data_IF_371921084935
#
_entry.id   IF_371921084935
#
_cell.length_a   1.000
_cell.length_b   1.000
_cell.length_c   1.000
_cell.angle_alpha   90.00
_cell.angle_beta   90.00
_cell.angle_gamma   90.00
#
_symmetry.space_group_name_H-M   'P 1'
#
loop_
_entity.id
_entity.type
_entity.pdbx_description
1 polymer ?
#
# COMPACT_ATOMS: atom_id res chain seq x y z
N UNK A 1 35.96 43.33 -43.08
CA UNK A 1 35.60 41.88 -42.75
C UNK A 1 34.29 41.70 -42.35
N UNK A 2 33.45 40.74 -43.34
CA UNK A 2 32.89 39.65 -43.53
C UNK A 2 31.57 39.67 -41.57
N UNK A 3 30.66 39.49 -41.90
CA UNK A 3 29.86 38.92 -43.31
C UNK A 3 28.00 39.00 -42.88
N UNK A 4 27.73 39.43 -43.84
CA UNK A 4 25.86 39.04 -43.88
C UNK A 4 25.40 37.87 -43.46
N UNK A 5 23.85 37.25 -42.81
CA UNK A 5 23.12 36.64 -43.66
C UNK A 5 22.19 36.70 -42.39
N UNK A 6 21.16 36.72 -42.37
CA UNK A 6 19.57 36.85 -42.86
C UNK A 6 18.77 35.47 -42.11
N UNK A 7 17.40 35.45 -42.61
CA UNK A 7 16.50 34.95 -41.47
C UNK A 7 16.37 33.70 -42.42
N UNK A 8 15.59 32.34 -41.81
CA UNK A 8 15.11 31.35 -41.88
C UNK A 8 14.16 30.76 -40.81
N UNK A 9 12.74 31.22 -40.65
CA UNK A 9 11.93 30.19 -40.10
C UNK A 9 11.69 28.76 -41.39
N UNK A 10 11.64 27.96 -40.60
CA UNK A 10 11.39 26.98 -40.68
C UNK A 10 9.99 26.24 -40.63
N UNK A 11 9.24 25.55 -41.61
CA UNK A 11 7.44 25.09 -41.75
C UNK A 11 7.54 23.53 -41.61
N UNK A 12 6.57 23.57 -40.57
CA UNK A 12 6.38 22.72 -40.71
C UNK A 12 5.37 21.37 -41.79
N UNK A 13 6.61 20.25 -42.00
CA UNK A 13 5.97 19.06 -42.71
C UNK A 13 5.48 17.95 -42.12
N UNK A 14 4.37 17.76 -42.05
CA UNK A 14 3.71 16.70 -41.99
C UNK A 14 4.06 14.85 -43.31
N UNK A 15 3.98 13.79 -42.49
CA UNK A 15 4.69 12.85 -43.41
C UNK A 15 3.85 12.02 -42.95
N UNK A 16 2.48 12.21 -43.96
CA UNK A 16 1.58 10.69 -44.35
C UNK A 16 2.54 9.53 -45.06
N UNK A 17 2.64 8.46 -44.68
CA UNK A 17 3.14 7.13 -44.91
C UNK A 17 2.55 6.04 -44.38
N UNK A 18 0.88 6.16 -45.37
CA UNK A 18 0.48 4.51 -45.34
C UNK A 18 1.14 3.66 -46.38
N UNK A 19 1.53 2.42 -45.72
CA UNK A 19 2.27 1.31 -46.43
C UNK A 19 1.01 0.06 -45.79
N UNK A 20 -0.44 0.08 -46.90
CA UNK A 20 -0.84 -1.25 -46.54
C UNK A 20 -0.16 -2.18 -47.87
N UNK A 21 0.82 -3.08 -47.03
CA UNK A 21 1.22 -4.59 -48.17
C UNK A 21 2.29 -5.03 -47.14
N UNK A 22 2.14 -5.92 -46.25
CA UNK A 22 2.02 -6.53 -45.29
C UNK A 22 1.03 -7.86 -44.90
N UNK A 23 0.91 -8.54 -45.95
CA UNK A 23 -0.23 -9.47 -45.43
C UNK A 23 0.68 -10.48 -44.39
N UNK A 24 -0.14 -11.20 -43.72
CA UNK A 24 -0.07 -12.46 -42.75
C UNK A 24 1.15 -12.92 -42.47
N UNK A 25 1.52 -13.43 -41.39
CA UNK A 25 2.02 -14.14 -40.77
C UNK A 25 1.94 -14.01 -38.98
N UNK A 26 1.45 -15.09 -38.40
CA UNK A 26 1.35 -15.21 -36.71
C UNK A 26 0.95 -14.50 -35.79
N UNK A 27 -0.21 -14.91 -35.53
CA UNK A 27 -0.72 -14.74 -34.19
C UNK A 27 0.18 -15.28 -33.05
N UNK A 28 0.98 -14.67 -32.56
CA UNK A 28 1.68 -15.08 -31.35
C UNK A 28 0.80 -14.27 -30.73
N UNK A 29 0.18 -15.06 -30.14
CA UNK A 29 -0.13 -15.11 -28.85
C UNK A 29 0.46 -14.28 -27.68
N UNK A 30 1.25 -12.94 -27.71
CA UNK A 30 2.41 -12.28 -26.57
C UNK A 30 2.39 -12.56 -25.49
N UNK A 31 2.46 -13.97 -25.17
CA UNK A 31 2.39 -14.38 -23.90
C UNK A 31 3.39 -13.30 -22.54
N UNK A 32 2.13 -12.02 -22.27
CA UNK A 32 2.48 -11.01 -21.63
C UNK A 32 3.05 -11.85 -20.57
N UNK A 33 4.14 -11.68 -19.97
CA UNK A 33 4.89 -12.21 -19.44
C UNK A 33 4.53 -10.72 -17.76
N UNK A 34 4.09 -11.32 -16.98
CA UNK A 34 4.03 -10.02 -15.92
C UNK A 34 5.68 -9.94 -15.57
N UNK A 35 5.73 -8.14 -15.48
CA UNK A 35 6.82 -7.80 -15.32
C UNK A 35 7.13 -8.23 -13.68
N UNK A 36 8.55 -8.79 -13.72
CA UNK A 36 9.06 -9.09 -12.30
C UNK A 36 8.86 -7.67 -11.11
N UNK A 37 9.22 -6.39 -11.50
CA UNK A 37 9.33 -5.19 -11.01
C UNK A 37 8.01 -4.61 -10.94
N UNK A 38 7.18 -4.12 -9.38
CA UNK A 38 6.74 -2.66 -9.66
C UNK A 38 7.23 -1.67 -8.33
N UNK A 39 6.90 -0.85 -9.21
CA UNK A 39 7.16 0.21 -8.40
C UNK A 39 5.48 1.27 -7.72
N UNK A 40 5.46 1.77 -6.67
CA UNK A 40 3.74 2.70 -6.96
C UNK A 40 4.00 3.70 -5.70
N UNK A 41 3.34 4.95 -6.18
CA UNK A 41 3.64 5.97 -5.37
C UNK A 41 2.21 6.47 -4.80
N UNK A 42 1.37 6.56 -3.32
CA UNK A 42 0.41 6.75 -3.15
C UNK A 42 0.70 8.07 -2.51
N UNK A 43 -0.50 8.77 -2.35
CA UNK A 43 -0.72 10.07 -1.38
C UNK A 43 -1.96 9.88 -0.77
N UNK A 44 -2.12 10.06 0.56
CA UNK A 44 -3.02 10.02 1.84
C UNK A 44 -3.42 11.37 2.01
N UNK A 45 -5.21 11.85 2.28
CA UNK A 45 -4.90 12.80 2.92
C UNK A 45 -6.20 13.07 3.75
N UNK A 46 -6.78 13.47 5.24
CA UNK A 46 -7.57 12.95 5.66
C UNK A 46 -8.32 14.60 5.92
N UNK A 47 -9.54 14.89 6.35
CA UNK A 47 -10.26 15.57 7.37
C UNK A 47 -9.26 16.07 8.39
N UNK A 48 -9.88 17.36 9.24
CA UNK A 48 -9.69 16.98 10.44
C UNK A 48 -10.34 15.71 11.46
N UNK A 49 -9.66 15.50 12.76
CA UNK A 49 -10.23 14.90 13.82
C UNK A 49 -9.92 15.22 14.91
N UNK A 50 -11.30 15.75 15.58
CA UNK A 50 -10.51 15.48 17.30
C UNK A 50 -9.98 14.97 18.50
N UNK A 51 -8.55 14.66 18.93
CA UNK A 51 -7.82 13.94 19.61
C UNK A 51 -7.95 14.69 21.37
N UNK A 52 -9.01 14.46 22.11
CA UNK A 52 -8.25 14.89 23.33
C UNK A 52 -9.06 16.36 23.54
N UNK A 53 -7.93 17.64 23.46
CA UNK A 53 -8.07 18.66 23.37
C UNK A 53 -7.44 19.39 22.11
N UNK A 54 -6.97 18.22 21.02
CA UNK A 54 -6.35 19.20 19.98
C UNK A 54 -7.40 18.39 18.94
N UNK A 55 -6.95 18.85 17.77
CA UNK A 55 -7.33 18.51 16.03
C UNK A 55 -6.13 17.89 15.59
N UNK A 56 -6.37 16.89 14.91
CA UNK A 56 -5.28 16.11 13.66
C UNK A 56 -5.91 15.99 12.70
N UNK A 57 -4.98 16.91 11.62
CA UNK A 57 -5.02 16.17 10.29
C UNK A 57 -3.79 15.66 9.54
N UNK A 58 -3.98 14.48 8.36
CA UNK A 58 -2.95 13.52 8.13
C UNK A 58 -2.98 13.55 6.85
N UNK A 59 -1.76 14.10 6.32
CA UNK A 59 -0.96 13.54 4.78
C UNK A 59 0.06 12.91 4.94
N UNK A 60 -0.21 11.58 3.59
CA UNK A 60 0.88 10.62 3.75
C UNK A 60 1.14 10.30 2.43
N UNK A 61 2.33 10.13 2.52
CA UNK A 61 2.96 9.89 1.45
C UNK A 61 4.06 8.68 1.19
N UNK A 62 3.69 7.11 0.17
CA UNK A 62 4.05 5.85 0.64
C UNK A 62 4.66 5.77 -0.67
N UNK A 63 6.18 4.94 -0.81
CA UNK A 63 6.77 4.71 -2.15
C UNK A 63 7.35 3.44 -1.65
N UNK A 64 6.85 2.34 -3.00
CA UNK A 64 7.25 1.04 -3.04
C UNK A 64 7.62 0.47 -3.62
N UNK A 65 9.08 0.02 -4.02
CA UNK A 65 9.59 -0.68 -4.93
C UNK A 65 9.47 -2.44 -4.70
N UNK A 66 8.96 -3.35 -5.38
CA UNK A 66 8.84 -4.70 -5.46
C UNK A 66 9.77 -5.35 -6.58
N UNK A 67 10.11 -6.69 -6.47
CA UNK A 67 10.67 -7.15 -7.21
C UNK A 67 10.00 -9.10 -6.84
N UNK A 68 9.71 -9.62 -7.84
CA UNK A 68 8.90 -11.34 -7.58
C UNK A 68 9.40 -12.08 -8.80
N UNK A 69 9.80 -13.38 -8.61
CA UNK A 69 10.05 -13.90 -9.58
C UNK A 69 9.90 -15.64 -9.26
N UNK A 70 9.33 -16.51 -10.41
CA UNK A 70 9.33 -18.08 -9.97
C UNK A 70 10.71 -18.19 -10.00
N UNK A 71 11.39 -19.15 -9.11
CA UNK A 71 12.03 -20.05 -9.08
C UNK A 71 12.12 -21.52 -9.25
N UNK A 72 11.27 -21.94 -9.85
CA UNK A 72 10.79 -22.91 -10.78
C UNK A 72 9.14 -23.11 -10.38
N UNK A 73 8.83 -24.45 -10.79
CA UNK A 73 7.54 -24.74 -10.78
C UNK A 73 6.79 -24.71 -9.57
N UNK A 74 7.72 -24.63 -8.37
CA UNK A 74 7.07 -24.50 -6.96
C UNK A 74 7.16 -23.70 -6.12
N UNK A 75 8.43 -22.66 -6.32
CA UNK A 75 8.31 -21.68 -5.57
C UNK A 75 8.02 -20.16 -6.31
N UNK A 76 8.06 -19.03 -5.69
CA UNK A 76 8.15 -18.26 -5.85
C UNK A 76 8.74 -17.33 -4.75
N UNK A 77 9.77 -16.41 -5.15
CA UNK A 77 10.45 -15.58 -4.22
C UNK A 77 10.21 -13.54 -4.55
N UNK A 78 9.84 -13.49 -3.55
CA UNK A 78 9.94 -11.88 -3.54
C UNK A 78 10.55 -11.09 -2.51
N UNK A 79 11.14 -10.09 -2.85
CA UNK A 79 11.27 -8.75 -2.08
C UNK A 79 10.93 -7.75 -2.48
N UNK A 80 10.67 -6.20 -1.49
CA UNK A 80 9.87 -5.29 -1.66
C UNK A 80 10.63 -4.33 -0.64
N UNK A 81 11.22 -3.10 -1.36
CA UNK A 81 11.31 -1.96 -0.17
C UNK A 81 10.25 -0.53 -0.19
N UNK A 82 10.42 -0.12 0.92
CA UNK A 82 9.57 0.64 0.92
C UNK A 82 9.98 2.16 1.93
N UNK A 83 9.54 3.34 1.69
CA UNK A 83 9.61 4.30 2.46
C UNK A 83 8.38 5.46 2.77
N UNK A 84 7.88 5.77 3.90
CA UNK A 84 6.62 6.33 3.87
C UNK A 84 7.25 7.72 4.46
N UNK A 85 6.08 9.01 4.04
CA UNK A 85 6.85 10.12 5.02
C UNK A 85 4.64 10.74 5.75
N UNK A 86 5.03 10.36 6.78
CA UNK A 86 3.44 10.77 7.25
C UNK A 86 3.60 11.88 8.15
N UNK A 87 2.62 13.15 7.66
CA UNK A 87 2.81 14.36 7.99
C UNK A 87 1.23 13.96 9.16
N UNK A 88 1.56 14.83 10.07
CA UNK A 88 0.40 14.55 11.57
C UNK A 88 0.46 16.22 11.92
N UNK A 89 -0.46 16.66 10.97
CA UNK A 89 -0.63 18.03 11.61
C UNK A 89 -1.79 18.43 13.02
N UNK A 90 -0.56 19.07 13.58
CA UNK A 90 -1.46 19.24 15.04
C UNK A 90 -2.12 20.61 15.27
N UNK A 91 -3.27 20.95 15.65
CA UNK A 91 -3.91 22.06 15.73
C UNK A 91 -4.21 22.28 17.86
N UNK A 92 -4.32 23.27 18.40
CA UNK A 92 -4.87 23.55 19.72
C UNK A 92 -5.79 24.71 19.64
N UNK A 93 -6.97 24.09 19.12
CA UNK A 93 -8.34 25.28 19.34
C UNK A 93 -8.10 25.91 20.44
N UNK A 94 -7.48 25.75 21.18
CA UNK A 94 -7.07 26.37 22.60
C UNK A 94 -5.95 26.86 23.38
N UNK A 95 -6.17 28.18 23.72
CA UNK A 95 -4.53 29.29 24.34
C UNK A 95 -4.06 28.37 25.03
N UNK A 96 -3.68 26.80 25.31
CA UNK A 96 -2.86 25.80 26.03
C UNK A 96 -2.06 25.25 25.08
N UNK A 97 -1.61 25.82 23.63
CA UNK A 97 -0.96 25.34 23.12
C UNK A 97 -0.89 23.62 22.64
N UNK A 98 -0.23 23.42 21.58
CA UNK A 98 -0.04 21.62 21.02
C UNK A 98 0.49 21.16 22.23
N UNK A 99 -0.25 19.89 22.67
CA UNK A 99 0.29 19.13 23.35
C UNK A 99 1.39 17.84 22.97
N UNK A 100 0.94 17.90 21.50
CA UNK A 100 1.91 16.56 20.85
C UNK A 100 3.13 17.19 20.39
N UNK A 101 3.93 17.11 21.12
CA UNK A 101 5.67 17.15 20.32
C UNK A 101 5.87 17.00 18.92
N UNK A 102 5.22 15.82 18.07
CA UNK A 102 5.59 14.85 17.02
C UNK A 102 4.78 15.01 16.01
N UNK A 103 5.44 15.58 14.81
CA UNK A 103 4.48 15.89 13.78
C UNK A 103 4.55 15.16 12.13
N UNK A 104 6.11 14.76 12.00
CA UNK A 104 6.71 14.22 11.31
C UNK A 104 7.07 12.90 10.98
N UNK A 105 6.76 11.98 11.06
CA UNK A 105 7.23 10.46 11.19
C UNK A 105 7.49 10.02 9.56
N UNK A 106 9.08 9.51 9.84
CA UNK A 106 9.61 8.72 8.58
C UNK A 106 9.60 7.16 8.92
N UNK A 107 9.24 6.35 7.98
CA UNK A 107 8.94 5.09 7.91
C UNK A 107 9.82 4.64 7.03
N UNK A 108 10.86 3.26 7.37
CA UNK A 108 11.35 2.80 5.99
C UNK A 108 10.57 0.91 6.02
N UNK A 109 10.76 0.48 5.53
CA UNK A 109 9.93 -1.13 4.90
C UNK A 109 10.87 -2.01 4.24
N UNK A 110 11.40 -3.21 4.34
CA UNK A 110 11.81 -4.11 3.69
C UNK A 110 11.19 -5.33 4.01
N UNK A 111 11.15 -6.20 2.68
CA UNK A 111 10.30 -7.36 3.27
C UNK A 111 11.23 -8.53 2.13
N UNK A 112 10.65 -9.32 2.49
CA UNK A 112 11.12 -10.65 1.25
C UNK A 112 10.00 -11.70 1.92
N UNK A 113 9.65 -12.26 0.51
CA UNK A 113 8.40 -13.50 0.27
C UNK A 113 8.67 -14.64 -0.01
N UNK A 114 8.37 -15.45 0.55
CA UNK A 114 8.61 -17.04 -0.48
C UNK A 114 7.39 -17.99 -0.61
N UNK A 115 6.74 -18.45 -1.09
CA UNK A 115 5.72 -18.81 -1.78
C UNK A 115 6.12 -20.42 -2.00
N UNK A 116 5.34 -21.22 -1.78
CA UNK A 116 5.51 -22.50 -1.97
C UNK A 116 4.35 -23.28 -2.26
N UNK A 117 4.35 -24.08 -3.58
CA UNK A 117 2.99 -24.93 -3.98
C UNK A 117 3.40 -26.35 -4.50
N UNK A 118 3.48 -26.99 -3.46
CA UNK A 118 3.68 -28.45 -3.09
C UNK A 118 2.54 -29.46 -4.70
N UNK A 119 2.04 -28.22 -4.72
CA UNK A 119 0.58 -29.01 -5.57
C UNK A 119 -0.13 -28.16 -6.46
N UNK A 120 -1.32 -28.56 -7.20
CA UNK A 120 -2.32 -27.69 -7.65
C UNK A 120 -3.07 -27.16 -6.84
N UNK A 121 -3.18 -27.57 -5.11
CA UNK A 121 -4.14 -27.13 -4.33
C UNK A 121 -3.43 -26.08 -3.27
N UNK A 122 -2.49 -26.89 -2.78
CA UNK A 122 -2.19 -26.24 -1.61
C UNK A 122 -1.14 -25.21 -1.71
N UNK A 123 -1.10 -23.58 -1.03
CA UNK A 123 -0.31 -22.43 -1.14
C UNK A 123 0.34 -22.35 0.49
N UNK A 124 2.21 -21.94 0.32
CA UNK A 124 1.92 -21.69 1.72
C UNK A 124 3.23 -20.41 1.40
N UNK A 125 2.54 -19.67 2.69
CA UNK A 125 3.57 -18.17 2.16
C UNK A 125 4.14 -18.12 3.66
N UNK A 126 5.76 -17.71 3.50
CA UNK A 126 6.71 -17.27 4.13
C UNK A 126 7.19 -15.70 4.39
N UNK A 127 7.05 -14.64 4.82
CA UNK A 127 7.07 -13.18 4.56
C UNK A 127 7.95 -12.28 5.77
N UNK A 128 9.24 -12.66 6.01
CA UNK A 128 9.59 -11.78 7.02
C UNK A 128 9.96 -10.24 6.18
N UNK A 129 9.41 -9.40 7.89
CA UNK A 129 9.57 -8.13 7.37
C UNK A 129 10.33 -7.41 8.55
N UNK A 130 10.84 -6.23 7.96
CA UNK A 130 11.64 -4.96 9.04
C UNK A 130 10.71 -3.48 8.58
N UNK A 131 11.55 -2.91 9.44
CA UNK A 131 10.58 -1.77 9.61
C UNK A 131 10.87 -0.89 10.23
N UNK A 132 11.36 0.29 10.18
CA UNK A 132 12.05 1.34 11.32
C UNK A 132 11.01 3.04 11.46
N UNK A 133 10.42 3.30 12.14
CA UNK A 133 9.52 4.06 12.35
C UNK A 133 9.46 5.44 13.56
N UNK A 134 9.84 6.33 12.92
CA UNK A 134 10.14 7.57 14.24
C UNK A 134 9.85 8.81 13.64
N UNK A 135 9.78 9.45 14.67
CA UNK A 135 9.46 11.25 14.43
C UNK A 135 10.95 11.58 14.37
N UNK A 136 10.73 13.15 13.72
CA UNK A 136 11.83 13.78 13.84
C UNK A 136 12.41 14.04 14.91
N UNK A 137 11.72 14.05 16.05
CA UNK A 137 12.23 14.01 17.43
C UNK A 137 12.62 12.90 18.29
N UNK A 138 12.87 11.93 17.24
CA UNK A 138 13.26 10.48 17.85
C UNK A 138 14.89 10.24 16.92
N UNK A 139 15.64 9.41 17.90
CA UNK A 139 16.23 8.93 17.25
C UNK A 139 15.94 7.66 16.68
N UNK A 140 16.27 7.08 15.14
CA UNK A 140 16.34 5.80 14.34
C UNK A 140 16.76 4.93 14.68
N UNK A 141 17.53 4.79 16.13
CA UNK A 141 18.49 4.10 16.56
C UNK A 141 17.61 2.91 17.14
N UNK A 142 16.83 3.17 17.91
CA UNK A 142 15.49 2.80 18.79
C UNK A 142 13.99 2.19 17.83
N UNK A 143 14.01 2.45 16.67
CA UNK A 143 12.97 2.92 15.95
C UNK A 143 12.30 1.49 15.03
N UNK A 144 13.54 0.55 15.65
CA UNK A 144 13.18 -1.05 14.44
C UNK A 144 11.82 -2.18 15.02
N UNK A 145 12.05 -2.50 14.26
CA UNK A 145 10.12 -3.70 14.17
C UNK A 145 10.81 -4.46 13.58
N UNK A 146 10.69 -5.82 13.72
CA UNK A 146 10.47 -7.06 12.61
C UNK A 146 9.81 -7.92 13.18
N UNK A 147 9.93 -8.76 11.87
CA UNK A 147 8.21 -9.75 12.11
C UNK A 147 8.10 -10.83 11.18
N UNK A 148 7.22 -11.76 10.88
CA UNK A 148 6.87 -12.12 10.17
C UNK A 148 5.56 -12.56 9.38
N UNK A 149 5.36 -12.61 8.29
CA UNK A 149 3.87 -13.35 8.02
C UNK A 149 3.66 -14.34 7.20
N UNK A 150 2.77 -15.76 8.18
CA UNK A 150 2.93 -16.92 7.47
C UNK A 150 1.10 -16.90 6.74
N UNK A 151 1.05 -17.67 6.20
CA UNK A 151 0.02 -18.43 5.78
C UNK A 151 -0.09 -19.62 4.88
N UNK A 152 -1.62 -20.28 5.52
CA UNK A 152 -1.72 -21.60 4.31
C UNK A 152 -3.09 -21.08 3.72
N UNK A 153 -2.99 -21.58 2.30
CA UNK A 153 -3.98 -21.02 1.44
C UNK A 153 -4.39 -22.50 0.27
N UNK A 154 -5.87 -22.96 0.20
CA UNK A 154 -6.28 -23.97 -0.83
C UNK A 154 -6.88 -23.45 -1.55
N UNK A 155 -6.67 -23.77 -2.60
CA UNK A 155 -7.35 -23.68 -4.11
C UNK A 155 -8.31 -24.43 -4.25
N UNK A 156 -9.56 -24.44 -4.60
CA UNK A 156 -10.56 -25.16 -5.17
C UNK A 156 -10.60 -25.48 -6.66
N UNK A 157 -10.69 -26.78 -6.94
CA UNK A 157 -11.24 -26.79 -8.33
C UNK A 157 -11.69 -25.60 -9.15
N UNK A 158 -12.65 -24.66 -8.36
CA UNK A 158 -13.15 -23.84 -9.18
C UNK A 158 -11.76 -22.17 -9.90
N UNK A 159 -11.22 -22.74 -9.21
CA UNK A 159 -10.05 -21.81 -8.95
C UNK A 159 -9.37 -20.69 -7.60
N UNK A 160 -11.05 -20.43 -6.57
CA UNK A 160 -10.98 -19.46 -5.75
C UNK A 160 -10.26 -20.38 -4.43
N UNK A 161 -9.63 -19.28 -3.96
CA UNK A 161 -8.15 -19.50 -2.54
C UNK A 161 -9.00 -19.24 -1.39
N UNK A 162 -9.19 -19.61 -0.36
CA UNK A 162 -9.32 -19.24 1.01
C UNK A 162 -8.40 -20.21 2.05
N UNK A 163 -7.64 -19.58 2.94
CA UNK A 163 -7.19 -19.50 3.66
C UNK A 163 -6.90 -18.73 4.96
N UNK A 164 -5.62 -19.13 6.00
CA UNK A 164 -5.53 -18.06 7.03
C UNK A 164 -4.17 -18.37 7.06
N UNK A 165 -4.36 -16.81 7.72
CA UNK A 165 -2.57 -16.06 8.14
C UNK A 165 -2.23 -15.71 8.92
N UNK A 166 -1.60 -15.54 10.01
CA UNK A 166 -0.85 -14.79 11.39
C UNK A 166 0.64 -14.15 10.62
N UNK A 167 0.14 -12.84 11.14
CA UNK A 167 1.77 -12.01 11.48
C UNK A 167 1.82 -11.87 13.18
N UNK A 168 3.24 -12.14 13.20
CA UNK A 168 4.25 -12.23 14.31
C UNK A 168 4.93 -11.15 14.34
N UNK A 169 4.69 -10.12 15.34
CA UNK A 169 5.50 -8.51 15.04
C UNK A 169 5.81 -8.41 16.32
N UNK A 170 7.21 -8.21 15.78
CA UNK A 170 7.88 -7.69 17.44
C UNK A 170 8.08 -6.24 16.96
N UNK A 171 7.25 -5.37 17.52
CA UNK A 171 6.91 -3.66 17.25
C UNK A 171 7.84 -3.29 18.75
N UNK A 172 8.14 -1.67 17.96
CA UNK A 172 8.74 -1.07 18.94
C UNK A 172 7.97 -1.28 20.40
N UNK A 173 8.90 -1.86 21.38
CA UNK A 173 8.19 -2.45 22.97
C UNK A 173 6.90 -2.76 22.85
N UNK A 174 6.75 -3.78 21.92
CA UNK A 174 5.36 -4.45 22.36
C UNK A 174 5.51 -6.13 20.96
N UNK A 175 5.24 -6.97 21.49
CA UNK A 175 4.49 -8.26 20.32
C UNK A 175 3.24 -8.15 20.54
N UNK A 176 3.35 -8.43 18.84
CA UNK A 176 1.76 -8.09 18.19
C UNK A 176 1.81 -9.15 17.10
N UNK A 177 0.43 -10.45 17.47
CA UNK A 177 0.06 -11.19 16.86
C UNK A 177 -1.09 -11.38 16.36
N UNK A 178 -1.60 -11.35 15.04
CA UNK A 178 -2.19 -10.78 14.05
C UNK A 178 -3.45 -11.64 13.09
N UNK A 179 -4.15 -12.40 13.27
CA UNK A 179 -4.80 -13.40 12.60
C UNK A 179 -5.47 -13.08 11.57
N UNK A 180 -5.19 -13.15 10.14
CA UNK A 180 -6.24 -12.97 9.15
C UNK A 180 -6.59 -14.27 8.24
N UNK A 181 -7.48 -13.86 7.76
CA UNK A 181 -8.23 -14.72 6.24
C UNK A 181 -7.75 -14.16 5.20
N UNK A 182 -6.75 -15.19 4.54
CA UNK A 182 -6.18 -15.38 2.87
C UNK A 182 -7.15 -15.18 2.02
N UNK A 183 -7.64 -14.87 1.24
CA UNK A 183 -9.32 -15.15 0.31
C UNK A 183 -8.72 -14.20 -0.85
N UNK A 184 -9.15 -15.27 -2.23
CA UNK A 184 -9.49 -14.49 -3.52
C UNK A 184 -10.45 -15.53 -4.36
N UNK A 185 -12.06 -15.18 -4.07
CA UNK A 185 -13.14 -15.20 -4.30
C UNK A 185 -13.68 -15.09 -5.15
N UNK A 186 -13.99 -15.68 -6.38
CA UNK A 186 -14.87 -14.87 -8.01
C UNK A 186 -16.24 -15.73 -7.03
N UNK A 187 -16.85 -14.44 -6.94
CA UNK A 187 -18.44 -14.42 -6.84
C UNK A 187 -19.27 -15.00 -8.51
N UNK A 188 -19.09 -13.86 -9.10
CA UNK A 188 -19.68 -14.25 -10.48
C UNK A 188 -18.50 -13.77 -11.48
N UNK A 189 -19.03 -13.83 -12.46
CA UNK A 189 -17.67 -13.19 -13.50
C UNK A 189 -17.09 -12.20 -13.59
N UNK A 190 -17.42 -10.70 -12.87
CA UNK A 190 -17.65 -9.53 -12.91
C UNK A 190 -17.04 -9.52 -10.81
N UNK A 191 -17.78 -10.38 -10.38
CA UNK A 191 -17.64 -9.77 -8.89
C UNK A 191 -16.53 -10.88 -8.23
N UNK A 192 -15.66 -10.32 -7.36
CA UNK A 192 -14.69 -10.94 -6.68
C UNK A 192 -14.84 -10.21 -5.21
N UNK A 193 -14.13 -11.36 -4.04
CA UNK A 193 -13.83 -10.79 -2.91
C UNK A 193 -12.49 -11.27 -2.53
N UNK A 194 -11.56 -10.33 -2.05
CA UNK A 194 -10.35 -10.37 -2.03
C UNK A 194 -9.90 -9.45 -0.83
N UNK A 195 -8.53 -10.03 -0.50
CA UNK A 195 -8.29 -8.53 0.37
C UNK A 195 -7.33 -7.88 -0.40
N UNK A 196 -7.39 -6.41 0.48
CA UNK A 196 -6.73 -5.14 -0.71
C UNK A 196 -5.37 -4.71 -0.37
N UNK A 197 -4.82 -5.35 0.98
CA UNK A 197 -3.67 -4.89 1.54
C UNK A 197 -2.76 -6.06 2.25
N UNK A 198 -1.60 -6.22 1.72
CA UNK A 198 -0.85 -7.15 2.58
C UNK A 198 -0.80 -7.10 4.33
N UNK A 199 -1.22 -8.33 4.98
CA UNK A 199 -0.37 -8.29 6.46
C UNK A 199 0.52 -8.08 7.00
N UNK A 200 0.88 -7.07 8.10
CA UNK A 200 2.01 -6.70 8.67
C UNK A 200 1.86 -5.65 9.96
N UNK A 201 2.94 -4.94 9.97
CA UNK A 201 3.06 -3.99 11.30
C UNK A 201 1.60 -2.82 10.78
N UNK A 202 1.04 -2.76 9.38
CA UNK A 202 0.07 -1.86 9.44
C UNK A 202 -1.50 -2.96 9.84
N UNK A 203 -1.63 -3.91 9.98
CA UNK A 203 -2.51 -4.49 10.85
C UNK A 203 -3.09 -5.69 9.77
N UNK A 204 -4.18 -6.14 9.38
CA UNK A 204 -4.54 -7.48 9.03
C UNK A 204 -4.78 -7.14 7.54
N UNK A 205 -4.56 -7.93 6.43
CA UNK A 205 -5.02 -7.46 5.03
C UNK A 205 -6.28 -7.04 4.47
N UNK A 206 -7.23 -7.14 5.19
CA UNK A 206 -8.55 -6.77 4.85
C UNK A 206 -9.59 -7.06 4.24
N UNK A 207 -10.34 -6.57 3.78
CA UNK A 207 -11.51 -7.78 2.91
C UNK A 207 -11.71 -6.76 2.34
N UNK A 208 -11.99 -6.77 0.70
CA UNK A 208 -12.50 -5.81 -0.46
C UNK A 208 -13.58 -6.55 -1.67
N UNK A 209 -14.85 -6.28 -1.54
CA UNK A 209 -15.73 -6.70 -2.98
C UNK A 209 -15.28 -5.55 -3.93
N UNK A 210 -14.78 -6.40 -5.03
CA UNK A 210 -14.35 -5.93 -6.15
C UNK A 210 -15.15 -6.17 -7.48
N UNK A 211 -16.02 -5.23 -7.99
CA UNK A 211 -16.37 -4.91 -9.43
C UNK A 211 -15.95 -4.78 -10.83
N UNK A 212 -15.89 -5.51 -11.70
CA UNK A 212 -15.22 -5.25 -12.73
C UNK A 212 -16.29 -4.49 -13.83
N UNK A 213 -16.17 -3.18 -14.09
CA UNK A 213 -17.08 -2.92 -15.30
C UNK A 213 -17.12 -2.74 -16.69
N UNK A 214 -15.58 -2.80 -16.76
CA UNK A 214 -15.33 -2.96 -18.13
C UNK A 214 -13.62 -3.52 -17.98
N UNK A 215 -12.60 -3.99 -19.11
CA UNK A 215 -11.21 -4.56 -19.19
C UNK A 215 -10.37 -3.54 -18.59
N UNK A 216 -10.77 -2.23 -18.30
CA UNK A 216 -9.37 -0.91 -18.08
C UNK A 216 -10.37 -0.58 -16.71
N UNK A 217 -11.89 -0.67 -16.39
CA UNK A 217 -12.10 0.23 -14.91
C UNK A 217 -13.07 -0.76 -13.73
N UNK A 218 -12.82 -0.91 -12.50
CA UNK A 218 -12.92 -1.07 -11.52
C UNK A 218 -13.49 -0.52 -10.53
N UNK A 219 -14.58 -0.58 -9.94
CA UNK A 219 -14.70 -0.31 -8.65
C UNK A 219 -14.71 -1.15 -6.99
N UNK A 220 -14.29 -0.70 -6.19
CA UNK A 220 -14.29 -1.70 -4.81
C UNK A 220 -14.86 -1.04 -3.80
N UNK A 221 -15.40 -1.80 -2.65
CA UNK A 221 -16.10 -1.46 -1.48
C UNK A 221 -14.63 -2.38 -0.18
N UNK A 222 -14.34 -2.05 0.41
CA UNK A 222 -13.74 -2.91 1.60
C UNK A 222 -13.41 -1.66 2.76
N UNK A 223 -13.43 -2.61 3.37
CA UNK A 223 -13.04 -2.61 5.35
C UNK A 223 -11.30 -2.96 5.80
N UNK A 224 -10.71 -2.28 6.35
CA UNK A 224 -9.57 -2.93 6.91
C UNK A 224 -9.11 -2.35 8.50
N UNK A 225 -8.85 -3.04 9.14
CA UNK A 225 -8.29 -2.24 10.87
C UNK A 225 -6.60 -1.93 10.16
N UNK A 226 -6.31 -0.82 10.47
CA UNK A 226 -5.00 -0.02 10.64
C UNK A 226 -4.46 -0.25 11.48
N UNK A 227 -3.34 -0.07 11.84
CA UNK A 227 -2.29 0.21 13.08
C UNK A 227 -0.84 1.10 12.34
N UNK A 228 -0.77 1.90 13.25
CA UNK A 228 0.61 2.82 13.12
C UNK A 228 0.89 3.06 14.58
N UNK A 229 2.46 2.22 14.45
CA UNK A 229 3.05 2.19 15.90
C UNK A 229 4.31 3.12 15.59
N UNK A 230 4.77 3.83 15.92
CA UNK A 230 6.14 4.46 16.03
C UNK A 230 6.78 5.36 16.89
N UNK A 231 7.96 5.60 16.82
CA UNK A 231 9.24 6.25 18.33
C UNK A 231 9.01 7.90 18.03
N UNK A 232 8.00 8.15 19.11
CA UNK A 232 8.44 9.86 18.86
C UNK A 232 9.10 10.66 20.17
N UNK A 233 9.61 9.72 20.77
CA UNK A 233 11.31 10.42 21.57
C UNK A 233 12.38 9.27 21.82
N UNK A 234 13.35 9.44 22.52
CA UNK A 234 14.29 8.83 22.88
C UNK A 234 13.98 7.93 24.36
N UNK A 235 14.57 7.18 24.73
CA UNK A 235 13.95 6.18 25.77
C UNK A 235 12.50 5.42 25.34
N UNK A 236 12.06 4.72 23.57
CA UNK A 236 11.43 4.36 23.52
C UNK A 236 10.01 4.82 23.62
N UNK A 237 9.69 5.87 23.93
CA UNK A 237 8.43 6.35 23.58
C UNK A 237 7.71 6.17 22.38
N UNK A 238 6.74 5.90 22.34
CA UNK A 238 6.05 5.99 21.30
C UNK A 238 4.46 6.04 21.27
N UNK A 239 4.01 6.46 20.02
CA UNK A 239 2.90 6.59 19.74
C UNK A 239 1.95 5.57 18.68
N UNK A 240 0.78 5.18 19.28
CA UNK A 240 0.25 4.19 18.41
C UNK A 240 -0.91 4.50 18.02
N UNK A 241 -1.64 4.72 16.75
CA UNK A 241 -2.86 4.81 15.98
C UNK A 241 -3.32 3.72 15.65
N UNK A 242 -4.36 3.09 16.68
CA UNK A 242 -5.41 2.07 15.74
C UNK A 242 -6.91 2.36 15.23
N UNK A 243 -7.16 1.88 14.56
CA UNK A 243 -8.22 2.62 13.49
C UNK A 243 -8.82 1.59 12.90
N UNK A 244 -10.51 1.66 12.40
CA UNK A 244 -10.83 0.89 10.98
C UNK A 244 -11.13 1.88 10.10
N UNK A 245 -11.01 1.51 8.95
CA UNK A 245 -11.30 2.25 7.44
C UNK A 245 -12.13 1.60 6.84
N UNK A 246 -13.11 2.29 6.68
CA UNK A 246 -14.35 1.35 5.17
C UNK A 246 -13.75 2.57 4.02
N UNK A 247 -14.11 2.06 2.62
CA UNK A 247 -13.04 2.61 1.27
C UNK A 247 -14.13 2.36 0.43
N UNK A 248 -14.16 3.19 -0.29
CA UNK A 248 -14.39 2.57 -1.75
C UNK A 248 -13.58 3.32 -2.94
N UNK A 249 -13.37 2.10 -3.77
CA UNK A 249 -12.09 2.21 -4.25
C UNK A 249 -12.35 2.62 -5.78
N UNK A 250 -11.98 2.97 -6.86
CA UNK A 250 -11.52 3.58 -8.43
C UNK A 250 -10.49 3.10 -8.89
N UNK A 251 -10.55 2.21 -9.91
CA UNK A 251 -9.32 1.34 -10.37
C UNK A 251 -9.34 1.94 -11.76
N UNK A 252 -8.41 2.16 -12.39
CA UNK A 252 -8.55 2.30 -13.95
C UNK A 252 -6.91 1.88 -14.42
N UNK A 253 -7.29 0.76 -14.89
CA UNK A 253 -5.99 0.52 -16.14
C UNK A 253 -5.86 0.70 -17.42
N UNK A 254 -4.34 1.58 -17.07
CA UNK A 254 -4.64 2.89 -18.07
C UNK A 254 -3.45 2.14 -19.38
N UNK A 255 -3.04 1.01 -18.64
CA UNK A 255 -2.15 0.02 -19.61
C UNK A 255 -1.87 -1.37 -18.72
N UNK A 256 -1.22 -2.24 -19.43
CA UNK A 256 -1.05 -3.61 -18.77
C UNK A 256 0.62 -3.08 -17.96
N UNK A 257 0.79 -2.10 -17.96
CA UNK A 257 1.95 -1.66 -17.30
C UNK A 257 2.07 -0.54 -15.99
N UNK A 258 0.52 0.34 -16.09
CA UNK A 258 0.33 1.36 -15.34
C UNK A 258 -1.09 1.24 -15.21
N UNK A 259 -1.71 1.49 -13.80
CA UNK A 259 -2.99 1.14 -12.79
C UNK A 259 -2.72 2.87 -12.31
N UNK A 260 -3.73 3.50 -11.45
CA UNK A 260 -4.36 4.20 -11.20
C UNK A 260 -5.45 3.41 -10.23
N UNK A 261 -5.40 3.84 -8.65
CA UNK A 261 -6.36 3.71 -7.92
C UNK A 261 -6.69 5.01 -7.06
N UNK A 262 -8.06 5.61 -6.94
CA UNK A 262 -8.84 6.55 -6.49
C UNK A 262 -9.27 6.13 -5.12
N UNK A 263 -9.18 6.31 -4.01
CA UNK A 263 -10.06 6.33 -2.96
C UNK A 263 -10.94 6.80 -2.18
N UNK A 264 -12.11 6.95 -1.73
CA UNK A 264 -12.59 7.45 -0.74
C UNK A 264 -12.76 6.88 0.34
N UNK A 265 -12.41 7.42 1.47
CA UNK A 265 -12.40 6.44 2.84
C UNK A 265 -12.84 7.33 4.26
N UNK A 266 -13.17 6.63 5.04
CA UNK A 266 -13.56 6.98 6.12
C UNK A 266 -12.89 6.08 7.69
N UNK A 267 -12.13 6.69 8.19
CA UNK A 267 -11.72 6.17 9.16
C UNK A 267 -12.44 6.29 10.95
N UNK A 268 -12.80 5.32 11.48
CA UNK A 268 -13.51 5.27 12.77
C UNK A 268 -13.33 4.65 13.38
N UNK A 269 -13.65 4.65 14.91
CA UNK A 269 -13.33 3.53 16.43
C UNK A 269 -11.37 3.90 16.14
N UNK A 270 -11.14 4.95 16.00
CA UNK A 270 -9.56 5.50 16.19
C UNK A 270 -9.16 5.82 17.44
N UNK A 271 -8.33 4.85 18.06
CA UNK A 271 -7.52 5.28 19.45
C UNK A 271 -5.87 5.64 19.15
N UNK A 272 -5.81 6.91 20.20
CA UNK A 272 -4.03 6.92 19.81
C UNK A 272 -3.82 6.90 21.45
N UNK A 273 -2.72 5.83 21.81
CA UNK A 273 -1.99 5.32 22.27
C UNK A 273 -0.54 6.00 22.62
N UNK A 274 -0.35 6.43 24.10
CA UNK A 274 1.24 7.02 24.14
C UNK A 274 1.57 5.98 25.03
N UNK A 275 2.90 5.82 24.78
CA UNK A 275 3.70 4.32 25.83
C UNK A 275 5.03 5.28 25.86
N UNK A 276 5.23 5.21 27.24
CA UNK A 276 4.55 4.49 28.56
C UNK A 276 3.85 5.59 29.56
N UNK A 277 3.52 7.01 28.76
CA UNK A 277 2.35 7.75 29.72
C UNK A 277 1.00 6.82 30.04
N UNK A 278 0.64 5.92 29.24
CA UNK A 278 -0.57 4.75 29.45
C UNK A 278 -1.67 6.01 29.15
N UNK A 279 -1.31 6.44 27.93
CA UNK A 279 -2.67 7.71 27.89
C UNK A 279 -3.35 7.05 26.66
N UNK A 280 -4.79 6.69 26.55
CA UNK A 280 -5.59 6.57 25.46
C UNK A 280 -6.62 7.82 25.34
N UNK A 281 -6.57 8.33 23.92
CA UNK A 281 -6.93 9.16 23.84
C UNK A 281 -7.70 8.80 22.32
N UNK A 282 -9.48 9.66 22.75
CA UNK A 282 -10.26 8.89 21.17
C UNK A 282 -9.68 9.47 20.34
N UNK A 283 -9.99 9.50 18.62
CA UNK A 283 -9.88 9.90 17.63
C UNK A 283 -11.03 10.02 16.74
N UNK A 284 -11.74 11.37 16.84
CA UNK A 284 -13.09 11.06 16.38
C UNK A 284 -12.48 10.50 14.90
N UNK A 285 -14.00 10.43 14.09
CA UNK A 285 -14.46 9.94 12.76
C UNK A 285 -13.36 11.16 11.87
N UNK A 286 -13.15 10.46 10.73
CA UNK A 286 -12.60 11.68 9.76
C UNK A 286 -12.45 10.64 8.27
N UNK A 287 -13.23 11.58 7.23
CA UNK A 287 -13.23 11.36 5.75
C UNK A 287 -11.61 11.46 5.40
N UNK A 288 -11.10 10.58 4.25
CA UNK A 288 -10.06 10.47 3.91
C UNK A 288 -10.11 10.30 2.03
N UNK A 289 -9.18 10.89 1.85
CA UNK A 289 -8.80 10.40 0.40
C UNK A 289 -7.50 10.05 0.03
N UNK A 290 -7.20 9.17 -1.36
CA UNK A 290 -6.09 8.80 -1.69
C UNK A 290 -6.16 8.76 -3.25
N UNK A 291 -4.95 8.56 -3.83
CA UNK A 291 -4.15 7.90 -4.92
C UNK A 291 -3.37 7.54 -5.24
N UNK A 292 -3.14 6.36 -5.50
CA UNK A 292 -2.48 5.30 -6.02
C UNK A 292 -1.89 4.89 -7.04
N UNK A 293 -0.76 5.37 -7.49
CA UNK A 293 -0.34 4.81 -8.90
C UNK A 293 0.92 3.87 -8.92
N UNK A 294 0.74 2.74 -10.09
CA UNK A 294 1.56 1.97 -9.94
C UNK A 294 2.32 1.39 -11.07
N UNK A 295 2.93 1.27 -11.43
CA UNK A 295 3.58 1.19 -12.58
C UNK A 295 4.73 -0.66 -12.70
N UNK A 296 4.34 -0.94 -13.71
CA UNK A 296 5.27 -2.82 -13.78
C UNK A 296 6.04 -2.62 -14.94
N UNK A 297 7.30 -3.13 -14.92
CA UNK A 297 8.08 -2.67 -16.03
C UNK A 297 9.42 -4.33 -16.08
#
# INVERSE_FOLDING_TARGET
MKKSLAISTLALSTLVSSPAALAEQQTQSSSYRPSPFSLSATRMTTGTADVGNNELQRDQWMFDFKASMPLGNKWFIGAGVGYDNLDYDWRSPNLQGNTQAWDKIERYRASLSLSYRPNKNWMFMLAPKLQYAYADTASASNAESYGTVLSGMYRFDSGNVLGLGVAYLNDIDEVRTVPFIAVSWQITENLKLGNPFSAGFSGPAGLELSYQLDPDWNIGLGTSKRTNRFLIADEKETAEIDEWVSFVRLGWDISKAVSVNAYAGYFFNGELELNPQDTTEDIDNQGAAALDVTFKF
#
